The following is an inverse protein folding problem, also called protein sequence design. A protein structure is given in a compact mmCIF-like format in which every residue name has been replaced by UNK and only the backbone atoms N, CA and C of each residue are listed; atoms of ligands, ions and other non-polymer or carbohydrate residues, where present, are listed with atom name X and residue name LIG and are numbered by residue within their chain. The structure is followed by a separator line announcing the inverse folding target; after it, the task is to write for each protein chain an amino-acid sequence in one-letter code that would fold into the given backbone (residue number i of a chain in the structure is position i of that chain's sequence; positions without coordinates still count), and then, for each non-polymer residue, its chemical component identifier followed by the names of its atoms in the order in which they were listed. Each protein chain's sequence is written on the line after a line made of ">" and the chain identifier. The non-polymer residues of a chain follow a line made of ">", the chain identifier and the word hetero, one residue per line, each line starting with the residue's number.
data_IF_523410964941
#
_entry.id   IF_523410964941
#
_cell.length_a   1.000
_cell.length_b   1.000
_cell.length_c   1.000
_cell.angle_alpha   90.00
_cell.angle_beta   90.00
_cell.angle_gamma   90.00
#
_symmetry.space_group_name_H-M   'P 1'
#
loop_
_entity.id
_entity.type
_entity.pdbx_description
1 polymer ?
#
# COMPACT_ATOMS: atom_id res chain seq x y z
N UNK A 1 28.10 -13.27 -4.26
CA UNK A 1 27.57 -12.90 -5.35
C UNK A 1 26.34 -13.25 -5.92
N UNK A 2 25.90 -11.77 -6.72
CA UNK A 2 24.33 -11.19 -6.54
C UNK A 2 23.48 -12.20 -7.20
N UNK A 3 22.90 -12.83 -6.94
CA UNK A 3 21.75 -14.06 -7.18
C UNK A 3 21.03 -13.65 -8.35
N UNK A 4 20.74 -14.02 -9.22
CA UNK A 4 20.23 -13.76 -10.94
C UNK A 4 18.63 -13.24 -10.22
N UNK A 5 17.90 -11.82 -10.00
CA UNK A 5 16.94 -12.13 -10.04
C UNK A 5 15.76 -12.97 -11.09
N UNK A 6 16.03 -13.48 -11.77
CA UNK A 6 15.16 -14.44 -12.57
C UNK A 6 15.16 -15.97 -12.10
N UNK A 7 16.19 -16.07 -11.27
CA UNK A 7 16.18 -17.74 -10.51
C UNK A 7 15.55 -17.02 -9.39
N UNK A 8 14.93 -16.28 -8.66
CA UNK A 8 14.42 -16.13 -7.45
C UNK A 8 12.75 -15.66 -7.44
N UNK A 9 12.60 -14.83 -9.07
CA UNK A 9 11.31 -14.91 -9.45
C UNK A 9 10.74 -16.98 -9.51
N UNK A 10 11.66 -17.24 -10.40
CA UNK A 10 10.97 -18.62 -10.79
C UNK A 10 10.82 -19.64 -9.70
N UNK A 11 11.69 -19.40 -8.31
CA UNK A 11 12.05 -20.51 -6.98
C UNK A 11 10.72 -19.81 -6.19
N UNK A 12 10.32 -18.70 -6.60
CA UNK A 12 8.97 -18.16 -5.52
C UNK A 12 7.93 -18.63 -6.45
N UNK A 13 8.17 -18.50 -7.71
CA UNK A 13 6.33 -18.93 -8.69
C UNK A 13 6.23 -20.59 -8.60
N UNK A 14 7.39 -21.45 -8.63
CA UNK A 14 7.41 -22.78 -8.26
C UNK A 14 7.00 -23.06 -6.87
N UNK A 15 7.28 -22.75 -5.82
CA UNK A 15 6.56 -22.99 -4.69
C UNK A 15 5.03 -22.18 -4.97
N UNK A 16 4.91 -20.88 -5.27
CA UNK A 16 3.56 -21.01 -5.52
C UNK A 16 2.17 -21.86 -6.00
N UNK A 17 3.00 -22.41 -7.30
CA UNK A 17 2.68 -23.07 -8.03
C UNK A 17 1.98 -24.47 -7.81
N UNK A 18 2.61 -25.07 -6.13
CA UNK A 18 2.59 -26.29 -5.42
C UNK A 18 1.37 -25.70 -4.37
N UNK A 19 0.65 -24.12 -3.94
CA UNK A 19 0.10 -24.03 -3.60
C UNK A 19 -1.64 -24.28 -4.02
N UNK A 20 -2.51 -24.35 -3.33
CA UNK A 20 -3.85 -24.57 -3.10
C UNK A 20 -4.25 -23.12 -3.26
N UNK A 21 -5.50 -22.42 -4.08
CA UNK A 21 -5.97 -21.03 -4.10
C UNK A 21 -6.75 -21.28 -2.72
N UNK A 22 -6.30 -20.11 -2.09
CA UNK A 22 -6.74 -19.75 -0.51
C UNK A 22 -6.14 -20.73 0.47
N UNK A 23 -5.15 -21.52 0.14
CA UNK A 23 -4.05 -21.86 1.00
C UNK A 23 -3.19 -20.95 1.62
N UNK A 24 -2.99 -20.70 2.88
CA UNK A 24 -2.23 -19.63 3.92
C UNK A 24 -0.92 -20.42 3.85
N UNK A 25 0.16 -19.78 3.79
CA UNK A 25 1.65 -20.05 3.84
C UNK A 25 2.41 -18.38 4.45
N UNK A 26 3.67 -18.74 5.22
CA UNK A 26 4.23 -17.93 5.83
C UNK A 26 5.77 -17.50 4.50
N UNK A 27 6.41 -16.26 4.86
CA UNK A 27 7.18 -15.42 4.28
C UNK A 27 8.41 -16.52 4.79
N UNK A 28 8.35 -17.30 5.89
CA UNK A 28 9.43 -18.03 6.72
C UNK A 28 9.47 -19.39 5.45
N UNK A 29 8.88 -19.49 5.40
CA UNK A 29 8.05 -21.17 4.72
C UNK A 29 8.75 -21.34 2.98
N UNK A 30 8.38 -19.59 2.58
CA UNK A 30 8.99 -19.60 1.19
C UNK A 30 10.07 -19.00 1.06
N UNK A 31 10.92 -18.85 2.20
CA UNK A 31 12.04 -18.51 2.43
C UNK A 31 13.07 -19.85 2.09
N UNK A 32 12.27 -20.89 3.37
CA UNK A 32 13.10 -21.95 3.32
C UNK A 32 12.90 -23.17 1.95
N UNK A 33 11.74 -23.20 1.33
CA UNK A 33 11.74 -23.68 0.24
C UNK A 33 12.25 -23.60 -1.39
N UNK A 34 12.68 -21.92 -0.60
CA UNK A 34 13.24 -21.36 -2.06
C UNK A 34 15.46 -21.35 -1.73
N UNK A 35 15.46 -22.01 -0.32
CA UNK A 35 16.53 -21.39 -0.20
C UNK A 35 16.98 -19.90 -0.16
N UNK A 36 16.23 -18.69 -0.09
CA UNK A 36 16.61 -17.76 -0.41
C UNK A 36 16.26 -17.10 1.05
N UNK A 37 17.16 -15.37 1.43
CA UNK A 37 17.08 -14.89 2.66
C UNK A 37 15.41 -14.09 2.99
N UNK A 38 14.97 -14.32 3.72
CA UNK A 38 13.43 -13.85 4.40
C UNK A 38 13.37 -12.22 3.45
N UNK A 39 14.35 -11.44 4.09
CA UNK A 39 13.92 -10.07 3.20
C UNK A 39 14.23 -10.22 1.65
N UNK A 40 14.93 -10.87 1.23
CA UNK A 40 15.13 -11.35 -0.43
C UNK A 40 13.55 -11.64 -0.38
N UNK A 41 12.95 -12.87 -0.16
CA UNK A 41 11.86 -13.16 -0.91
C UNK A 41 10.58 -12.26 -0.66
N UNK A 42 10.77 -11.15 0.71
CA UNK A 42 9.49 -10.17 0.92
C UNK A 42 9.81 -9.30 0.17
N UNK A 43 11.03 -8.80 0.00
CA UNK A 43 11.29 -7.76 -1.24
C UNK A 43 10.14 -8.15 -2.43
N UNK A 44 10.82 -9.50 -3.11
CA UNK A 44 10.74 -10.15 -4.36
C UNK A 44 8.79 -10.50 -4.05
N UNK A 45 7.84 -10.55 -3.05
CA UNK A 45 7.08 -10.97 -3.73
C UNK A 45 6.05 -9.42 -3.25
N UNK A 46 6.77 -8.41 -3.05
CA UNK A 46 6.39 -6.97 -2.86
C UNK A 46 6.24 -6.25 -4.31
N UNK A 47 7.54 -6.55 -5.38
CA UNK A 47 8.01 -6.76 -6.37
C UNK A 47 6.99 -6.94 -7.52
N UNK A 48 6.69 -8.91 -6.99
CA UNK A 48 5.95 -9.74 -7.88
C UNK A 48 4.17 -8.59 -7.87
N UNK A 49 3.80 -8.65 -6.72
CA UNK A 49 2.55 -8.00 -6.55
C UNK A 49 2.26 -6.60 -6.62
N UNK A 50 3.63 -5.53 -6.76
CA UNK A 50 3.54 -4.24 -7.74
C UNK A 50 3.35 -4.86 -9.06
N UNK A 51 4.27 -5.78 -9.60
CA UNK A 51 3.93 -5.88 -11.29
C UNK A 51 2.61 -6.32 -12.04
N UNK A 52 2.10 -7.60 -10.80
CA UNK A 52 0.70 -8.05 -11.03
C UNK A 52 -0.43 -6.85 -10.82
N UNK A 53 -0.17 -5.73 -10.34
CA UNK A 53 -1.75 -5.13 -10.07
C UNK A 53 -1.36 -3.38 -10.55
N UNK A 54 0.23 -3.28 -10.41
CA UNK A 54 0.29 -2.02 -11.19
C UNK A 54 0.90 -1.69 -12.54
N UNK A 55 1.42 -2.65 -13.22
CA UNK A 55 2.16 -2.60 -13.89
C UNK A 55 1.24 -2.57 -15.79
N UNK A 56 1.14 -1.46 -16.45
CA UNK A 56 0.61 -2.19 -17.90
C UNK A 56 0.72 -3.32 -18.32
N UNK A 57 0.00 -4.02 -19.12
CA UNK A 57 0.50 -5.15 -19.51
C UNK A 57 1.00 -4.76 -20.82
N UNK A 58 2.00 -5.13 -21.49
CA UNK A 58 2.15 -5.10 -23.07
C UNK A 58 2.63 -6.08 -23.98
N UNK A 59 2.36 -6.05 -25.28
CA UNK A 59 2.43 -7.22 -25.70
C UNK A 59 3.69 -6.35 -27.13
N UNK A 60 4.43 -7.34 -27.64
CA UNK A 60 5.52 -6.99 -28.28
C UNK A 60 4.39 -7.00 -29.51
N UNK A 61 4.37 -6.22 -30.82
CA UNK A 61 3.76 -6.00 -31.78
C UNK A 61 5.32 -5.67 -33.32
N UNK A 62 5.61 -6.74 -33.53
CA UNK A 62 7.26 -6.73 -34.39
C UNK A 62 7.83 -5.75 -33.38
N UNK A 63 8.40 -4.26 -34.14
CA UNK A 63 9.62 -3.91 -33.48
C UNK A 63 8.76 -2.59 -32.18
N UNK A 64 7.28 -3.00 -32.17
CA UNK A 64 6.87 -1.53 -31.43
C UNK A 64 6.30 -2.28 -30.29
N UNK A 65 5.99 -1.80 -29.24
CA UNK A 65 5.31 -2.49 -27.89
C UNK A 65 3.47 -1.59 -27.79
N UNK A 66 2.74 -2.42 -27.83
CA UNK A 66 1.38 -2.23 -27.40
C UNK A 66 0.62 -2.48 -25.98
N UNK A 67 0.67 -1.68 -25.41
CA UNK A 67 -0.19 -1.68 -24.39
C UNK A 67 -1.60 -2.58 -24.29
N UNK A 68 -1.99 -3.38 -23.82
CA UNK A 68 -3.37 -4.18 -23.97
C UNK A 68 -3.98 -4.10 -22.89
N UNK A 69 -3.81 -3.72 -21.38
CA UNK A 69 -4.03 -3.64 -20.55
C UNK A 69 -3.56 -2.92 -19.30
N UNK A 70 -4.99 -1.55 -18.88
CA UNK A 70 -4.26 -1.01 -17.59
C UNK A 70 -5.03 -1.73 -16.78
N UNK A 71 -4.14 -1.13 -15.19
CA UNK A 71 -4.81 -1.65 -13.81
C UNK A 71 -5.91 -0.47 -14.06
N UNK A 72 -6.84 -1.28 -13.59
CA UNK A 72 -8.42 -0.78 -13.45
C UNK A 72 -8.41 0.74 -12.25
N UNK A 73 -7.45 0.67 -11.87
CA UNK A 73 -7.20 1.93 -10.49
C UNK A 73 -6.54 2.91 -11.04
N UNK A 74 -5.67 2.39 -11.91
CA UNK A 74 -4.90 2.83 -12.85
C UNK A 74 -5.77 4.04 -13.86
N UNK A 75 -6.34 3.36 -14.49
CA UNK A 75 -7.48 3.94 -15.42
C UNK A 75 -8.74 5.14 -14.79
N UNK A 76 -8.98 5.27 -13.23
CA UNK A 76 -9.46 5.86 -12.65
C UNK A 76 -8.72 7.31 -12.04
N UNK A 77 -7.85 7.08 -12.13
CA UNK A 77 -6.91 8.57 -12.09
C UNK A 77 -6.70 9.45 -12.94
N UNK A 78 -7.38 10.43 -12.86
CA UNK A 78 -6.91 11.60 -13.15
C UNK A 78 -5.63 12.06 -13.77
N UNK A 79 -5.58 13.20 -14.50
CA UNK A 79 -4.72 13.56 -14.71
C UNK A 79 -3.55 14.15 -14.31
N UNK A 80 -4.20 14.78 -13.23
CA UNK A 80 -3.57 15.70 -11.70
C UNK A 80 -2.65 14.48 -10.86
N UNK A 81 -3.51 13.57 -11.01
CA UNK A 81 -3.16 12.32 -10.16
C UNK A 81 -2.42 11.67 -10.81
N UNK A 82 -1.96 11.41 -12.03
CA UNK A 82 -0.72 10.79 -12.96
C UNK A 82 0.20 11.72 -12.69
N UNK A 83 0.40 13.29 -12.92
CA UNK A 83 1.56 13.72 -12.90
C UNK A 83 1.96 14.43 -11.33
N UNK A 84 1.02 14.14 -10.36
CA UNK A 84 1.86 14.35 -8.79
C UNK A 84 2.50 12.74 -8.81
N UNK A 85 1.32 11.62 -8.88
CA UNK A 85 2.49 10.57 -8.53
C UNK A 85 3.67 10.48 -9.77
N UNK A 86 3.62 10.64 -10.56
CA UNK A 86 4.82 10.43 -11.52
C UNK A 86 6.30 11.27 -11.33
N UNK A 87 5.94 12.97 -10.48
CA UNK A 87 7.07 13.44 -9.40
C UNK A 87 7.30 12.97 -8.55
N UNK A 88 6.35 12.52 -7.55
CA UNK A 88 6.78 11.38 -6.38
C UNK A 88 8.24 10.41 -6.75
N UNK A 89 7.89 10.10 -7.88
CA UNK A 89 8.85 8.56 -8.08
C UNK A 89 10.06 9.15 -8.78
N UNK A 90 9.90 10.14 -9.87
CA UNK A 90 10.79 10.61 -10.49
C UNK A 90 11.71 12.05 -10.16
N UNK A 91 11.13 12.31 -8.83
CA UNK A 91 11.42 13.36 -7.95
C UNK A 91 11.01 14.74 -8.92
N UNK A 92 12.29 15.13 -9.94
CA UNK A 92 11.79 15.88 -10.84
C UNK A 92 11.69 15.29 -12.55
N UNK A 93 11.18 15.97 -13.74
CA UNK A 93 11.22 15.70 -15.09
C UNK A 93 11.26 17.15 -15.91
N UNK A 94 11.25 17.56 -16.90
CA UNK A 94 10.99 18.05 -18.05
C UNK A 94 9.61 18.30 -18.54
N UNK A 95 9.04 19.45 -18.69
CA UNK A 95 7.39 19.40 -18.89
C UNK A 95 7.32 18.87 -20.33
N UNK A 96 8.22 18.39 -21.53
CA UNK A 96 8.36 18.02 -22.46
C UNK A 96 8.28 16.43 -22.83
N UNK A 97 8.23 15.78 -21.21
CA UNK A 97 9.08 14.18 -20.82
C UNK A 97 7.81 13.71 -20.00
N UNK A 98 6.83 14.92 -19.42
CA UNK A 98 5.34 14.69 -18.32
C UNK A 98 4.40 13.69 -19.42
N UNK A 99 3.74 12.92 -18.50
CA UNK A 99 2.54 12.82 -19.04
C UNK A 99 1.39 13.85 -18.17
N UNK A 100 0.47 14.01 -19.11
CA UNK A 100 -0.89 13.15 -20.10
C UNK A 100 0.08 13.40 -21.52
N UNK A 101 -0.02 12.50 -22.63
CA UNK A 101 -0.07 12.45 -24.16
C UNK A 101 -0.09 13.96 -24.76
N UNK A 102 -1.40 14.86 -24.31
CA UNK A 102 -2.06 15.41 -25.25
C UNK A 102 -0.80 17.19 -24.50
N UNK A 103 -0.59 17.93 -25.12
CA UNK A 103 0.23 19.18 -24.87
C UNK A 103 -1.05 19.68 -24.29
N UNK A 104 -1.71 20.11 -25.19
CA UNK A 104 -2.95 21.49 -24.43
C UNK A 104 -3.44 20.62 -22.83
N UNK A 105 -3.57 19.61 -22.83
CA UNK A 105 -4.29 18.78 -21.44
C UNK A 105 -3.12 19.10 -20.52
N UNK A 106 -1.70 18.87 -20.55
CA UNK A 106 -0.77 18.85 -19.89
C UNK A 106 -0.18 19.90 -19.60
N UNK A 107 -0.19 20.91 -20.64
CA UNK A 107 -0.14 22.56 -19.96
C UNK A 107 -1.16 23.07 -19.23
N UNK A 108 -2.35 22.58 -19.52
CA UNK A 108 -3.71 23.09 -18.31
C UNK A 108 -3.28 22.50 -16.98
N UNK A 109 -3.17 21.20 -16.89
CA UNK A 109 -2.59 20.76 -15.65
C UNK A 109 -1.36 21.34 -14.91
N UNK A 110 -0.78 21.92 -15.58
CA UNK A 110 0.71 22.33 -14.72
C UNK A 110 0.07 23.77 -14.86
N UNK A 111 -0.81 24.44 -15.26
CA UNK A 111 -1.33 26.00 -14.50
C UNK A 111 -1.64 25.73 -13.74
N UNK A 112 -2.79 24.83 -13.45
CA UNK A 112 -3.72 25.09 -11.95
C UNK A 112 -2.92 23.97 -11.17
N UNK A 113 -1.78 23.21 -10.97
CA UNK A 113 -1.08 22.72 -10.35
C UNK A 113 -0.14 23.93 -9.90
N UNK A 114 0.55 24.67 -10.43
CA UNK A 114 1.56 25.93 -10.26
C UNK A 114 0.76 26.86 -9.70
N UNK A 115 -0.79 27.09 -10.05
CA UNK A 115 -1.60 28.07 -9.51
C UNK A 115 -1.98 27.63 -7.96
N UNK A 116 -2.03 26.75 -7.40
CA UNK A 116 -2.56 25.96 -6.41
C UNK A 116 -1.37 25.45 -5.18
N UNK A 117 -0.08 25.66 -5.91
CA UNK A 117 0.66 25.29 -5.02
C UNK A 117 1.37 24.33 -4.89
N UNK A 118 1.16 23.28 -5.85
CA UNK A 118 1.70 21.67 -5.79
C UNK A 118 2.80 21.50 -6.42
N UNK A 119 3.13 22.30 -7.67
CA UNK A 119 4.37 22.11 -8.16
C UNK A 119 5.12 23.44 -8.01
N UNK A 120 6.77 23.40 -8.12
CA UNK A 120 7.14 24.37 -9.07
C UNK A 120 7.66 24.60 -10.13
N UNK A 121 8.61 25.03 -11.05
CA UNK A 121 9.06 24.95 -12.07
C UNK A 121 10.63 26.12 -11.78
N UNK A 122 11.87 24.84 -12.40
CA UNK A 122 12.59 25.99 -12.28
C UNK A 122 13.92 24.81 -13.78
N UNK A 123 14.28 25.83 -14.28
CA UNK A 123 15.15 25.37 -15.45
C UNK A 123 14.97 24.19 -16.18
N UNK A 124 13.47 24.81 -16.69
CA UNK A 124 12.46 23.35 -17.57
C UNK A 124 12.15 22.14 -16.89
N UNK A 125 12.44 22.20 -15.55
CA UNK A 125 12.47 20.97 -14.90
C UNK A 125 11.03 21.27 -13.77
N UNK A 126 9.83 20.87 -13.66
CA UNK A 126 8.84 20.56 -12.68
C UNK A 126 9.35 19.36 -11.65
N UNK A 127 8.87 19.91 -10.38
CA UNK A 127 8.95 19.44 -9.23
C UNK A 127 7.88 19.64 -8.32
N UNK A 128 7.97 18.84 -7.28
CA UNK A 128 6.64 18.75 -6.30
C UNK A 128 7.38 20.09 -5.14
N UNK A 129 6.40 20.92 -4.63
CA UNK A 129 6.68 21.69 -3.50
C UNK A 129 6.09 20.78 -2.14
N UNK A 130 6.24 21.23 -0.89
CA UNK A 130 5.68 20.49 0.06
C UNK A 130 4.20 19.93 0.26
N UNK A 131 3.55 20.74 -0.47
CA UNK A 131 2.20 20.46 -0.30
C UNK A 131 1.98 19.38 -1.77
N UNK A 132 2.67 19.33 -2.87
CA UNK A 132 2.51 18.25 -3.93
C UNK A 132 2.47 17.56 -3.36
N UNK A 133 3.70 17.43 -2.52
CA UNK A 133 4.49 16.18 -1.77
C UNK A 133 3.70 15.29 -1.00
N UNK A 134 2.84 16.15 -0.56
CA UNK A 134 1.98 15.46 0.60
C UNK A 134 0.89 15.03 -0.05
N UNK A 135 0.35 15.65 -1.04
CA UNK A 135 -0.53 15.27 -2.06
C UNK A 135 -0.24 14.23 -2.77
N UNK A 136 0.75 13.95 -3.28
CA UNK A 136 1.37 12.80 -4.04
C UNK A 136 1.36 11.52 -3.22
N UNK A 137 1.82 11.59 -1.84
CA UNK A 137 2.11 10.61 -1.24
C UNK A 137 0.35 10.10 -0.56
N UNK A 138 -0.37 10.68 -0.33
CA UNK A 138 -1.87 10.18 -0.75
C UNK A 138 -2.11 9.49 -1.12
N UNK A 139 -2.38 10.13 -2.50
CA UNK A 139 -2.52 9.54 -3.91
C UNK A 139 -2.05 8.10 -4.01
N UNK A 140 -0.62 8.07 -3.58
CA UNK A 140 0.22 6.65 -4.02
C UNK A 140 -0.46 5.45 -2.50
N UNK A 141 -0.36 6.23 -1.44
CA UNK A 141 -1.09 5.44 -0.56
C UNK A 141 -2.61 5.07 -0.80
N UNK A 142 -3.62 5.59 -1.08
CA UNK A 142 -5.03 5.61 -1.32
C UNK A 142 -4.68 4.12 -2.64
N UNK A 143 -3.69 4.65 -3.43
CA UNK A 143 -3.75 3.63 -4.78
C UNK A 143 -3.20 2.46 -4.13
N UNK A 144 -1.84 2.34 -3.30
CA UNK A 144 -1.59 0.80 -2.73
C UNK A 144 -2.03 0.11 -2.07
N UNK A 145 -3.00 1.09 -0.95
CA UNK A 145 -3.86 0.24 0.10
C UNK A 145 -5.14 -0.41 -1.25
N UNK A 146 -5.28 0.56 -2.14
CA UNK A 146 -6.59 -0.05 -2.51
C UNK A 146 -6.25 -1.61 -4.01
N UNK A 147 -4.54 -1.62 -3.93
CA UNK A 147 -4.28 -2.55 -4.71
C UNK A 147 -3.80 -3.47 -3.96
N UNK A 148 -3.48 -3.28 -2.64
CA UNK A 148 -3.67 -4.57 -1.39
C UNK A 148 -4.72 -5.07 -1.00
N UNK A 149 -5.93 -4.13 -1.12
CA UNK A 149 -7.37 -4.41 -0.23
C UNK A 149 -8.26 -4.54 -1.13
N UNK A 150 -7.85 -5.25 -2.45
CA UNK A 150 -8.79 -5.45 -3.53
C UNK A 150 -9.26 -7.11 -3.21
N UNK A 151 -8.63 -7.89 -1.85
CA UNK A 151 -9.47 -8.59 -1.23
C UNK A 151 -9.48 -8.91 0.00
N UNK A 152 -9.93 -7.51 0.87
CA UNK A 152 -10.05 -7.40 2.05
C UNK A 152 -11.76 -7.12 2.02
N UNK A 153 -12.25 -7.68 1.01
CA UNK A 153 -13.97 -7.46 1.16
C UNK A 153 -14.03 -8.95 1.95
N UNK A 154 -13.79 -9.55 2.81
CA UNK A 154 -13.85 -10.76 3.77
C UNK A 154 -13.48 -10.78 5.33
N UNK A 155 -13.43 -9.54 5.35
CA UNK A 155 -13.81 -9.11 7.21
C UNK A 155 -15.02 -8.79 7.48
N UNK A 156 -15.43 -9.70 8.34
CA UNK A 156 -16.72 -9.48 8.81
C UNK A 156 -17.18 -7.96 9.92
N UNK A 157 -17.52 -7.27 9.27
CA UNK A 157 -17.68 -6.33 10.26
C UNK A 157 -17.66 -6.71 11.98
N UNK A 158 -16.61 -6.14 12.62
CA UNK A 158 -16.66 -6.88 13.96
C UNK A 158 -17.40 -5.67 14.76
N UNK A 159 -18.63 -6.42 14.70
CA UNK A 159 -20.00 -5.60 15.90
C UNK A 159 -19.10 -5.08 16.66
N UNK A 160 -19.03 -4.10 17.43
CA UNK A 160 -18.91 -3.57 18.73
C UNK A 160 -19.23 -4.19 19.51
N UNK A 161 -18.37 -5.05 20.42
CA UNK A 161 -19.04 -5.95 21.58
C UNK A 161 -19.23 -5.06 22.68
N UNK A 162 -20.52 -5.57 22.94
CA UNK A 162 -21.65 -4.78 24.15
C UNK A 162 -20.55 -4.68 25.16
N UNK A 163 -20.38 -3.35 25.44
CA UNK A 163 -19.87 -2.95 27.05
C UNK A 163 -20.64 -4.37 28.28
N UNK A 164 -19.61 -5.27 28.13
CA UNK A 164 -20.56 -5.87 29.01
C UNK A 164 -20.14 -5.22 30.53
N UNK A 165 -21.05 -4.61 31.12
CA UNK A 165 -21.12 -4.07 32.41
C UNK A 165 -20.45 -4.68 33.90
N UNK A 166 -19.03 -4.73 33.96
CA UNK A 166 -18.19 -5.08 34.81
C UNK A 166 -19.05 -5.50 36.20
N UNK A 167 -19.88 -6.54 36.44
CA UNK A 167 -20.69 -7.33 37.71
C UNK A 167 -19.15 -7.69 38.67
N UNK A 168 -18.90 -6.54 39.58
CA UNK A 168 -17.76 -6.77 40.84
C UNK A 168 -17.98 -7.88 41.60
N UNK A 169 -18.20 -9.25 41.57
CA UNK A 169 -18.40 -10.05 42.52
C UNK A 169 -17.35 -9.84 43.61
N UNK A 170 -17.76 -9.22 44.31
CA UNK A 170 -16.55 -9.33 45.70
C UNK A 170 -16.91 -10.70 46.41
N UNK A 171 -15.80 -11.66 46.27
CA UNK A 171 -15.39 -12.62 46.92
C UNK A 171 -15.69 -12.35 49.33
N UNK A 172 -16.94 -13.08 49.73
CA UNK A 172 -17.60 -12.61 51.02
C UNK A 172 -15.85 -13.89 51.92
N UNK A 173 -14.97 -13.05 52.45
CA UNK A 173 -14.01 -13.56 53.22
C UNK A 173 -14.63 -13.69 54.67
N UNK A 174 -14.26 -15.03 55.20
CA UNK A 174 -15.77 -15.54 56.85
C UNK A 174 -14.91 -15.01 57.84
N UNK A 175 -13.49 -14.14 58.12
CA UNK A 175 -12.59 -13.58 58.99
C UNK A 175 -13.02 -12.03 59.03
N UNK A 176 -14.05 -11.11 58.04
CA UNK A 176 -14.24 -9.93 59.03
C UNK A 176 -15.11 -9.88 60.13
N UNK A 177 -15.60 -11.22 60.54
CA UNK A 177 -16.15 -11.15 61.80
C UNK A 177 -15.49 -11.12 62.96
N UNK A 178 -14.69 -10.09 63.23
CA UNK A 178 -14.04 -9.72 65.14
C UNK A 178 -13.25 -8.67 64.96
N UNK A 179 -13.94 -7.62 64.85
CA UNK A 179 -13.32 -6.59 66.28
C UNK A 179 -14.22 -5.83 66.12
N UNK A 180 -13.78 -5.58 67.56
CA UNK A 180 -15.25 -4.45 68.85
C UNK A 180 -15.17 -3.26 68.68
N UNK A 181 -16.20 -2.81 68.24
CA UNK A 181 -16.87 -1.21 68.52
C UNK A 181 -16.55 -1.25 70.26
N UNK A 182 -16.19 0.09 70.64
CA UNK A 182 -15.78 0.29 72.07
C UNK A 182 -17.18 1.02 71.78
N UNK A 183 -17.80 0.06 72.90
CA UNK A 183 -19.35 1.77 73.52
C UNK A 183 -18.86 2.82 73.58
N UNK A 184 -20.25 3.40 72.95
CA UNK A 184 -20.86 4.67 73.57
C UNK A 184 -21.90 4.66 74.80
N UNK A 185 -21.17 5.25 75.93
CA UNK A 185 -21.72 5.40 77.38
C UNK A 185 -21.72 7.08 77.06
N UNK A 186 -22.97 7.96 76.95
CA UNK A 186 -23.74 8.90 78.13
C UNK A 186 -23.29 8.95 80.04
#
# INVERSE_FOLDING_TARGET
>A
MRRDPVDIIYGISNFLRSKGIGETFTIAELAEATGHHRVTVEKYMNIISLVHNRVPQVRKDGSKLKVTRLPPDLEKLDETQILLSSLYFKKAFSQKNAVPKELWVRDEVFKRLSERGFIGIKADKVYLTSLGLRSAMLIIRDSFARGIDSDMSKFPEEQPEKEQEAVVIVPYKPWMEKRAYPSVSA
#
